data_IF_760601263463
#
_entry.id   IF_760601263463
#
_cell.length_a   1.000
_cell.length_b   1.000
_cell.length_c   1.000
_cell.angle_alpha   90.00
_cell.angle_beta   90.00
_cell.angle_gamma   90.00
#
_symmetry.space_group_name_H-M   'P 1'
#
loop_
_entity.id
_entity.type
_entity.pdbx_description
1 polymer ?
#
# COMPACT_ATOMS: atom_id res chain seq x y z
N UNK A 1 -5.99 -3.99 -5.92
CA UNK A 1 -4.63 -4.33 -5.33
C UNK A 1 -4.01 -3.12 -4.29
N UNK A 2 -3.99 -3.42 -3.20
CA UNK A 2 -3.37 -2.80 -2.12
C UNK A 2 -2.31 -1.99 -3.03
N UNK A 3 -1.51 -2.90 -3.22
CA UNK A 3 -0.01 -2.26 -4.38
C UNK A 3 -0.43 -0.85 -5.22
N UNK A 4 -1.05 -0.71 -5.68
CA UNK A 4 -1.88 0.03 -6.94
C UNK A 4 -1.15 1.28 -6.10
N UNK A 5 -2.06 1.81 -5.37
CA UNK A 5 -2.39 2.97 -4.60
C UNK A 5 -1.19 3.32 -3.68
N UNK A 6 0.01 2.10 -3.76
CA UNK A 6 1.17 2.80 -3.41
C UNK A 6 2.31 2.92 -4.28
N UNK A 7 1.82 2.45 -5.61
CA UNK A 7 2.68 2.93 -7.01
C UNK A 7 2.04 4.27 -6.88
N UNK A 8 1.00 4.66 -7.12
CA UNK A 8 0.53 6.21 -7.56
C UNK A 8 0.95 7.31 -6.27
N UNK A 9 0.82 6.81 -5.23
CA UNK A 9 1.46 7.67 -4.40
C UNK A 9 3.14 7.54 -4.51
N UNK A 10 3.97 6.67 -4.72
CA UNK A 10 5.44 7.01 -5.09
C UNK A 10 5.62 7.71 -6.36
N UNK A 11 4.58 7.99 -7.15
CA UNK A 11 4.55 8.92 -8.12
C UNK A 11 3.95 10.66 -8.17
N UNK A 12 4.23 10.58 -7.08
CA UNK A 12 3.86 11.69 -6.12
C UNK A 12 1.71 12.17 -5.84
N UNK A 13 1.06 12.05 -6.62
CA UNK A 13 -0.26 11.76 -6.43
C UNK A 13 -0.75 11.70 -5.37
N UNK A 14 -1.23 13.08 -5.29
CA UNK A 14 -1.77 12.89 -3.99
C UNK A 14 -3.32 12.01 -3.73
N UNK A 15 -3.76 11.39 -2.60
CA UNK A 15 -4.89 10.94 -2.21
C UNK A 15 -6.54 11.37 -3.09
N UNK A 16 -5.83 12.84 -2.81
CA UNK A 16 -7.35 13.78 -4.12
C UNK A 16 -7.19 13.00 -5.23
N UNK A 17 -5.98 13.18 -6.03
CA UNK A 17 -5.60 12.96 -7.18
C UNK A 17 -6.22 11.02 -7.59
N UNK A 18 -5.49 10.44 -6.28
CA UNK A 18 -5.96 9.13 -6.74
C UNK A 18 -7.56 9.00 -7.04
N UNK A 19 -8.16 9.23 -6.04
CA UNK A 19 -9.44 8.95 -5.73
C UNK A 19 -10.33 9.63 -7.16
N UNK A 20 -9.51 10.93 -7.56
CA UNK A 20 -10.76 11.46 -8.94
C UNK A 20 -10.33 10.75 -10.09
N UNK A 21 -8.74 10.34 -10.24
CA UNK A 21 -8.63 10.17 -11.38
C UNK A 21 -8.48 8.63 -11.72
N UNK A 22 -8.40 7.66 -10.65
CA UNK A 22 -8.25 5.95 -11.24
C UNK A 22 -9.10 5.55 -10.10
N UNK A 23 -9.89 6.21 -8.99
CA UNK A 23 -10.34 5.24 -7.90
C UNK A 23 -11.55 5.86 -7.52
N UNK A 24 -12.67 6.49 -8.21
CA UNK A 24 -14.11 7.62 -7.73
C UNK A 24 -14.51 7.05 -6.61
N UNK A 25 -14.92 5.55 -6.21
CA UNK A 25 -15.64 5.27 -5.30
C UNK A 25 -14.49 4.64 -3.88
N UNK A 26 -13.35 5.45 -4.04
CA UNK A 26 -12.75 5.54 -2.36
C UNK A 26 -13.06 6.53 -1.87
N UNK A 27 -12.74 6.57 -1.11
CA UNK A 27 -12.63 7.63 0.47
C UNK A 27 -11.11 7.58 0.83
N UNK A 28 -10.96 8.72 1.35
CA UNK A 28 -9.44 9.34 1.88
C UNK A 28 -9.27 7.94 2.99
N UNK A 29 -10.14 7.95 3.60
CA UNK A 29 -10.30 6.20 4.63
C UNK A 29 -9.18 5.29 4.44
N UNK A 30 -10.04 5.17 3.05
CA UNK A 30 -9.37 3.73 2.18
C UNK A 30 -7.73 4.06 2.31
N UNK A 31 -7.19 4.82 1.51
CA UNK A 31 -5.74 5.36 1.20
C UNK A 31 -4.87 5.22 2.37
N UNK A 32 -5.91 5.98 3.56
CA UNK A 32 -5.03 5.71 5.02
C UNK A 32 -4.85 4.21 5.30
N UNK A 33 -6.39 3.21 4.98
CA UNK A 33 -5.84 2.05 5.89
C UNK A 33 -5.01 1.34 4.73
N UNK A 34 -4.90 1.79 3.17
CA UNK A 34 -3.74 1.08 2.92
C UNK A 34 -2.05 1.43 3.01
N UNK A 35 -1.94 2.43 3.72
CA UNK A 35 -0.63 2.64 4.10
C UNK A 35 -0.67 2.10 5.43
N UNK A 36 -1.85 2.32 6.50
CA UNK A 36 -1.65 1.44 7.99
C UNK A 36 -1.12 0.06 7.47
N UNK A 37 -1.82 -0.80 6.40
CA UNK A 37 -1.73 -2.28 6.09
C UNK A 37 -0.46 -2.27 5.73
N UNK A 38 0.18 -1.42 4.87
CA UNK A 38 1.18 -1.42 3.86
C UNK A 38 2.94 -1.33 5.16
N UNK A 39 2.68 -0.40 6.35
CA UNK A 39 3.08 -0.43 7.66
C UNK A 39 2.98 -1.78 8.58
N UNK A 40 2.05 -2.39 8.79
CA UNK A 40 1.64 -3.35 9.30
C UNK A 40 2.55 -4.72 8.78
N UNK A 41 2.24 -5.02 7.63
CA UNK A 41 2.76 -5.57 7.17
C UNK A 41 4.44 -5.73 6.80
N UNK A 42 4.97 -4.20 7.39
CA UNK A 42 6.76 -4.25 6.47
C UNK A 42 6.92 -4.77 8.66
N UNK A 43 6.54 -4.34 9.42
CA UNK A 43 6.43 -4.42 10.98
C UNK A 43 6.15 -5.47 11.33
N UNK A 44 5.28 -6.49 11.04
CA UNK A 44 5.01 -7.50 11.17
C UNK A 44 5.40 -8.88 10.53
N UNK A 45 6.40 -8.42 9.78
CA UNK A 45 7.17 -9.88 8.51
C UNK A 45 8.17 -9.79 9.45
N UNK A 46 7.85 -10.61 10.35
CA UNK A 46 9.14 -11.94 10.98
C UNK A 46 9.75 -12.23 9.78
N UNK A 47 11.20 -12.03 9.63
CA UNK A 47 12.21 -12.70 8.95
C UNK A 47 11.88 -14.39 8.43
N UNK A 48 11.33 -14.98 7.59
CA UNK A 48 11.32 -16.40 7.54
C UNK A 48 12.73 -16.39 6.56
N UNK A 49 13.77 -16.61 7.15
CA UNK A 49 15.02 -17.23 6.90
C UNK A 49 14.56 -18.04 5.93
N UNK A 50 15.09 -18.10 4.64
CA UNK A 50 15.42 -18.97 3.45
C UNK A 50 16.47 -20.01 4.53
N UNK A 51 15.85 -21.31 4.95
CA UNK A 51 17.17 -22.33 5.00
C UNK A 51 17.66 -22.72 3.75
N UNK A 52 18.67 -22.75 3.14
CA UNK A 52 19.69 -23.08 2.66
C UNK A 52 19.69 -24.58 2.37
N UNK A 53 18.60 -25.19 1.63
CA UNK A 53 18.54 -26.80 1.52
C UNK A 53 20.30 -27.27 1.38
N UNK A 54 21.00 -27.55 2.05
CA UNK A 54 22.40 -28.01 2.04
C UNK A 54 21.99 -29.53 1.35
#
# INVERSE_FOLDING_TARGET
MVYLILELLKEGLTPEDIIRDYYPNLAVEDIKACLDYAAFLIKEQEFIPFEEVV
#
